data_IF_845637519655
#
_entry.id   IF_845637519655
#
_cell.length_a   1.000
_cell.length_b   1.000
_cell.length_c   1.000
_cell.angle_alpha   90.00
_cell.angle_beta   90.00
_cell.angle_gamma   90.00
#
_symmetry.space_group_name_H-M   'P 1'
#
loop_
_entity.id
_entity.type
_entity.pdbx_description
1 polymer ?
#
# COMPACT_ATOMS: atom_id res chain seq x y z
N UNK A 1 12.34 -36.28 -10.51
CA UNK A 1 11.74 -34.76 -10.50
C UNK A 1 12.65 -33.78 -10.34
N UNK A 2 13.46 -33.31 -11.18
CA UNK A 2 15.26 -32.58 -10.96
C UNK A 2 14.93 -31.40 -11.92
N UNK A 3 15.20 -30.39 -11.05
CA UNK A 3 15.73 -28.75 -11.78
C UNK A 3 15.44 -27.82 -12.00
N UNK A 4 14.28 -27.49 -11.41
CA UNK A 4 13.29 -26.22 -11.27
C UNK A 4 13.75 -25.36 -10.30
N UNK A 5 14.41 -24.21 -10.36
CA UNK A 5 14.14 -22.89 -9.57
C UNK A 5 15.90 -23.00 -8.72
N UNK A 6 16.89 -22.22 -8.94
CA UNK A 6 17.68 -21.44 -8.92
C UNK A 6 18.46 -20.71 -9.27
N UNK A 7 17.88 -19.93 -10.27
CA UNK A 7 18.11 -18.85 -10.91
C UNK A 7 17.99 -17.70 -10.44
N UNK A 8 19.23 -17.08 -10.01
CA UNK A 8 19.13 -15.73 -10.30
C UNK A 8 19.02 -14.67 -11.37
N UNK A 9 18.47 -13.75 -11.20
CA UNK A 9 17.55 -12.47 -11.82
C UNK A 9 18.54 -11.61 -11.52
N UNK A 10 18.50 -10.32 -12.93
CA UNK A 10 19.19 -9.40 -12.35
C UNK A 10 17.65 -8.06 -12.22
N UNK A 11 18.14 -7.48 -11.22
CA UNK A 11 16.89 -6.33 -10.99
C UNK A 11 17.20 -4.94 -10.47
N UNK A 12 17.01 -3.98 -11.04
CA UNK A 12 17.38 -2.63 -10.53
C UNK A 12 16.63 -1.79 -9.23
N UNK A 13 17.16 -1.70 -8.08
CA UNK A 13 16.43 -1.13 -7.28
C UNK A 13 16.70 0.35 -7.19
N UNK A 14 15.47 1.34 -7.75
CA UNK A 14 15.27 2.79 -7.30
C UNK A 14 15.11 3.91 -6.50
N UNK A 15 16.00 3.96 -5.28
CA UNK A 15 15.82 4.29 -4.12
C UNK A 15 15.27 5.60 -4.11
N UNK A 16 14.32 6.71 -4.12
CA UNK A 16 14.06 7.93 -3.56
C UNK A 16 14.92 7.80 -2.25
N UNK A 17 16.02 9.14 -2.46
CA UNK A 17 16.72 9.19 -1.09
C UNK A 17 16.67 10.59 -0.73
N UNK A 18 17.19 11.05 0.91
CA UNK A 18 16.96 12.02 1.35
C UNK A 18 17.76 12.22 1.94
N UNK A 19 18.49 13.39 2.04
CA UNK A 19 19.22 13.75 3.43
C UNK A 19 18.71 15.10 4.29
N UNK A 20 18.37 15.07 5.29
CA UNK A 20 17.71 16.63 6.07
C UNK A 20 18.65 17.28 6.05
N UNK A 21 18.28 18.71 5.77
CA UNK A 21 19.20 20.01 6.16
C UNK A 21 19.11 20.04 7.90
N UNK A 22 20.95 20.14 8.51
CA UNK A 22 21.09 19.53 9.81
C UNK A 22 20.06 21.20 10.42
N UNK A 23 19.59 20.83 11.29
CA UNK A 23 18.86 22.50 12.03
C UNK A 23 19.95 22.78 12.92
N UNK A 24 19.63 24.25 12.75
CA UNK A 24 20.59 25.30 13.14
C UNK A 24 19.88 25.35 14.86
N UNK A 25 20.30 25.42 15.96
CA UNK A 25 19.92 25.17 16.72
C UNK A 25 19.49 27.08 16.90
N UNK A 26 18.11 27.12 17.51
CA UNK A 26 17.30 28.50 17.35
C UNK A 26 18.08 28.84 18.35
N UNK A 27 18.86 30.09 18.51
CA UNK A 27 19.46 30.93 19.40
C UNK A 27 19.01 32.19 20.28
N UNK A 28 17.11 31.83 20.28
CA UNK A 28 16.34 33.15 20.84
C UNK A 28 15.11 32.12 21.45
N UNK A 29 15.64 30.61 22.04
CA UNK A 29 14.56 29.75 22.67
C UNK A 29 14.03 30.36 24.17
N UNK A 30 14.15 31.72 24.37
CA UNK A 30 13.52 32.14 25.43
C UNK A 30 12.46 32.63 25.28
N UNK A 31 11.57 32.08 25.04
CA UNK A 31 10.05 32.81 25.46
C UNK A 31 9.31 31.02 25.78
N UNK A 32 9.18 31.13 27.63
CA UNK A 32 7.99 30.13 28.04
C UNK A 32 7.04 30.80 27.87
N UNK A 33 6.20 31.25 26.37
CA UNK A 33 4.68 31.16 25.95
C UNK A 33 4.64 30.46 24.82
N UNK A 34 4.96 29.21 24.37
CA UNK A 34 3.62 28.38 23.27
C UNK A 34 2.19 27.79 23.83
N UNK A 35 1.49 28.74 23.62
CA UNK A 35 0.14 28.67 23.81
C UNK A 35 0.12 26.76 23.03
N UNK A 36 -0.83 26.23 23.78
CA UNK A 36 -0.93 24.89 23.06
C UNK A 36 -1.70 24.92 21.71
N UNK A 37 -0.36 24.41 20.34
CA UNK A 37 -1.28 23.86 18.86
C UNK A 37 -2.15 23.30 19.66
N UNK A 38 -3.16 23.87 18.61
CA UNK A 38 -3.89 22.43 18.04
C UNK A 38 -3.18 21.67 17.91
N UNK A 39 -4.03 19.86 18.04
CA UNK A 39 -3.06 18.97 18.38
C UNK A 39 -3.44 18.96 16.21
N UNK A 40 -3.68 19.30 15.56
CA UNK A 40 -3.52 19.31 14.15
C UNK A 40 -2.24 21.21 13.76
N UNK A 41 -2.63 22.36 14.38
CA UNK A 41 -1.96 23.56 14.12
C UNK A 41 -0.35 23.32 14.11
N UNK A 42 0.25 22.24 13.97
CA UNK A 42 1.75 22.32 13.17
C UNK A 42 1.08 21.92 11.54
N UNK A 43 1.51 23.19 11.25
CA UNK A 43 1.67 22.99 9.74
C UNK A 43 2.96 22.33 9.47
N UNK A 44 2.39 20.57 8.70
CA UNK A 44 3.57 20.03 8.90
C UNK A 44 4.81 20.35 7.51
N UNK A 45 5.54 20.97 8.43
CA UNK A 45 6.55 21.74 8.08
C UNK A 45 7.15 20.58 6.78
N UNK A 46 7.37 20.62 5.51
CA UNK A 46 7.89 19.83 4.57
C UNK A 46 9.28 19.50 4.59
N UNK A 47 9.60 18.73 5.10
CA UNK A 47 11.73 18.46 5.59
C UNK A 47 12.14 18.85 4.72
N UNK A 48 12.62 19.82 5.11
CA UNK A 48 14.28 20.51 4.38
C UNK A 48 15.27 19.70 4.41
N UNK A 49 15.66 19.42 3.22
CA UNK A 49 16.88 18.65 2.73
C UNK A 49 16.70 18.19 1.06
N UNK A 50 18.13 17.64 1.20
CA UNK A 50 18.72 17.45 -0.39
C UNK A 50 17.90 16.16 -0.99
N UNK A 51 16.82 15.75 -2.18
CA UNK A 51 16.06 14.49 -2.12
C UNK A 51 17.32 14.86 -3.55
N UNK A 52 16.78 12.84 -4.19
CA UNK A 52 17.77 12.46 -5.63
C UNK A 52 17.24 11.04 -5.53
N UNK A 53 17.44 10.41 -6.91
CA UNK A 53 17.36 8.89 -7.06
C UNK A 53 18.64 8.39 -7.16
N UNK A 54 18.45 7.21 -6.94
CA UNK A 54 20.07 6.75 -6.71
C UNK A 54 19.62 4.99 -7.40
N UNK A 55 20.16 4.53 -7.75
CA UNK A 55 20.04 3.28 -8.41
C UNK A 55 20.84 1.96 -8.19
N UNK A 56 20.51 1.21 -7.83
CA UNK A 56 21.40 -0.28 -7.89
C UNK A 56 21.12 -1.22 -8.49
N UNK A 57 21.91 -1.95 -9.35
CA UNK A 57 21.49 -3.15 -9.92
C UNK A 57 22.16 -4.10 -8.85
N UNK A 58 21.43 -5.46 -8.89
CA UNK A 58 21.87 -6.30 -7.93
C UNK A 58 21.11 -7.71 -8.65
N UNK A 59 21.92 -9.15 -8.33
CA UNK A 59 21.53 -10.14 -8.63
C UNK A 59 21.24 -11.37 -7.47
N UNK A 60 19.77 -11.40 -7.61
CA UNK A 60 18.65 -11.96 -6.53
C UNK A 60 18.03 -12.21 -7.31
N UNK A 61 17.62 -13.60 -6.19
CA UNK A 61 16.18 -14.81 -7.01
C UNK A 61 15.13 -14.12 -6.52
N UNK A 62 14.21 -14.40 -7.26
CA UNK A 62 12.92 -13.72 -8.02
C UNK A 62 12.23 -13.76 -6.55
N UNK A 63 12.36 -14.88 -5.91
CA UNK A 63 11.35 -14.72 -4.52
C UNK A 63 11.81 -14.16 -3.56
N UNK A 64 13.15 -13.55 -4.04
CA UNK A 64 13.70 -12.74 -2.44
C UNK A 64 12.80 -11.29 -2.24
N UNK A 65 12.54 -11.37 -1.23
CA UNK A 65 11.58 -10.06 -0.87
C UNK A 65 12.78 -8.13 -1.03
N UNK A 66 11.70 -7.22 -1.29
CA UNK A 66 12.38 -6.14 -1.49
C UNK A 66 13.64 -5.68 0.17
N UNK A 67 12.98 -6.46 1.05
CA UNK A 67 13.91 -6.14 2.05
C UNK A 67 15.60 -6.69 2.00
N UNK A 68 15.67 -7.42 1.44
CA UNK A 68 16.75 -8.90 1.17
C UNK A 68 17.26 -7.80 0.25
N UNK A 69 16.86 -7.65 -0.88
CA UNK A 69 17.29 -6.51 -1.79
C UNK A 69 18.16 -5.28 -1.00
N UNK A 70 17.66 -4.93 -0.19
CA UNK A 70 17.72 -3.54 0.54
C UNK A 70 19.01 -3.71 1.80
N UNK A 71 19.10 -4.85 2.48
CA UNK A 71 20.01 -5.11 3.09
C UNK A 71 21.00 -5.66 2.36
N UNK A 72 20.94 -6.36 1.82
CA UNK A 72 22.61 -6.34 0.59
C UNK A 72 22.75 -5.31 0.18
N UNK A 73 22.32 -4.24 -0.29
CA UNK A 73 22.91 -3.15 -0.94
C UNK A 73 23.29 -2.44 0.54
N UNK A 74 22.77 -2.11 1.78
CA UNK A 74 23.40 -1.77 2.85
C UNK A 74 24.92 -2.36 3.42
N UNK A 75 24.54 -3.82 3.04
CA UNK A 75 26.01 -4.37 3.61
C UNK A 75 27.30 -3.97 2.46
N UNK A 76 27.07 -4.36 1.31
CA UNK A 76 28.05 -4.20 0.23
C UNK A 76 27.97 -3.68 -0.67
N UNK A 77 27.15 -2.24 -0.35
CA UNK A 77 27.26 -1.22 -1.81
C UNK A 77 27.62 -0.29 -1.18
N UNK A 78 26.19 0.26 -0.39
CA UNK A 78 25.84 1.69 0.29
C UNK A 78 25.40 1.51 1.66
N UNK A 79 26.77 1.47 2.69
CA UNK A 79 26.34 1.24 4.01
C UNK A 79 25.37 2.70 4.59
N UNK A 80 25.26 3.76 3.97
CA UNK A 80 24.92 5.56 3.99
C UNK A 80 23.03 4.63 4.24
N UNK A 81 22.75 3.99 3.34
CA UNK A 81 21.34 3.73 3.27
C UNK A 81 20.08 3.42 4.31
N UNK A 82 19.08 4.47 4.51
CA UNK A 82 18.83 4.27 5.90
C UNK A 82 17.28 3.81 5.98
N UNK A 83 16.56 2.62 6.02
CA UNK A 83 15.72 2.33 6.58
C UNK A 83 15.67 1.83 7.76
N UNK A 84 14.12 1.33 8.11
CA UNK A 84 13.75 0.77 9.17
C UNK A 84 13.05 -0.81 9.08
N UNK A 85 13.75 -1.47 9.57
CA UNK A 85 13.51 -2.98 9.85
C UNK A 85 13.61 -3.33 11.31
N UNK A 86 13.05 -4.77 11.35
CA UNK A 86 13.27 -5.51 12.59
C UNK A 86 13.22 -6.90 12.59
N UNK A 87 11.64 -7.74 12.64
CA UNK A 87 10.85 -8.86 12.44
C UNK A 87 11.53 -9.64 11.20
N UNK A 88 11.24 -8.92 9.78
CA UNK A 88 11.59 -9.32 8.56
C UNK A 88 10.74 -9.97 7.80
N UNK A 89 9.55 -10.73 8.93
CA UNK A 89 8.19 -11.65 8.58
C UNK A 89 6.73 -11.18 8.59
N UNK A 90 7.00 -9.66 8.41
CA UNK A 90 5.56 -8.70 8.44
C UNK A 90 4.51 -9.00 9.70
N UNK A 91 5.51 -9.05 10.59
CA UNK A 91 4.61 -9.02 12.35
C UNK A 91 4.89 -7.62 12.79
N UNK A 92 6.08 -6.84 13.08
CA UNK A 92 6.32 -5.85 13.34
C UNK A 92 5.86 -4.47 13.19
N UNK A 93 5.33 -4.52 11.39
CA UNK A 93 5.12 -3.33 10.82
C UNK A 93 6.06 -2.06 10.70
N UNK A 94 7.77 -2.73 11.30
CA UNK A 94 8.54 -1.57 11.41
C UNK A 94 9.16 -0.83 9.72
N UNK A 95 9.05 -1.75 8.81
CA UNK A 95 9.14 -1.64 7.48
C UNK A 95 8.69 -1.21 6.26
N UNK A 96 7.66 -0.07 7.18
CA UNK A 96 6.17 -0.15 5.81
C UNK A 96 6.99 1.35 5.18
N UNK A 97 6.78 1.37 3.51
CA UNK A 97 7.64 2.26 2.82
C UNK A 97 6.57 2.14 1.23
N UNK A 98 6.48 2.90 0.39
CA UNK A 98 5.98 3.18 -0.87
C UNK A 98 6.97 1.94 -2.00
N UNK A 99 6.37 1.28 -2.34
CA UNK A 99 7.18 -0.06 -3.72
C UNK A 99 6.59 0.38 -4.35
N UNK A 100 6.93 1.01 -5.89
CA UNK A 100 5.96 1.57 -6.71
C UNK A 100 4.84 2.51 -6.83
N UNK A 101 4.91 3.00 -5.90
CA UNK A 101 3.66 4.25 -5.35
C UNK A 101 2.76 3.14 -4.55
N UNK A 102 2.61 1.91 -4.20
CA UNK A 102 1.98 1.47 -3.48
C UNK A 102 2.62 0.89 -2.06
N UNK A 103 1.75 1.63 -0.87
CA UNK A 103 2.36 1.39 0.62
C UNK A 103 2.38 0.20 0.79
N UNK A 104 3.16 -0.41 1.25
CA UNK A 104 3.49 -2.05 1.90
C UNK A 104 4.66 -2.12 2.52
N UNK A 105 4.64 -3.48 3.22
CA UNK A 105 6.21 -3.52 3.98
C UNK A 105 7.24 -4.36 2.98
N UNK A 106 8.53 -3.82 2.90
CA UNK A 106 9.14 -4.08 2.68
C UNK A 106 9.63 -5.97 2.66
N UNK A 107 9.59 -6.76 3.53
CA UNK A 107 9.62 -7.99 4.20
C UNK A 107 8.66 -8.71 3.75
N UNK A 108 7.70 -7.93 3.43
CA UNK A 108 6.61 -9.42 2.24
C UNK A 108 6.03 -8.30 0.74
N UNK A 109 6.87 -7.77 0.27
CA UNK A 109 6.96 -7.67 -1.18
C UNK A 109 7.90 -8.06 -1.42
N UNK A 110 7.43 -9.09 -2.35
CA UNK A 110 8.78 -9.78 -3.05
C UNK A 110 8.76 -9.54 -4.41
N UNK A 111 10.00 -9.33 -5.02
CA UNK A 111 11.06 -9.20 -6.20
C UNK A 111 9.82 -9.76 -7.91
N UNK A 112 9.57 -11.04 -7.64
CA UNK A 112 8.67 -11.28 -8.94
C UNK A 112 7.17 -10.29 -8.72
N UNK A 113 6.84 -9.82 -7.68
CA UNK A 113 5.64 -9.36 -7.89
C UNK A 113 5.44 -7.93 -8.35
N UNK A 114 6.73 -7.08 -7.74
CA UNK A 114 6.91 -5.99 -8.13
C UNK A 114 7.96 -5.26 -9.36
N UNK A 115 8.61 -6.16 -9.41
CA UNK A 115 9.74 -5.85 -10.33
C UNK A 115 8.49 -5.90 -11.87
N UNK A 116 9.23 -4.54 -12.16
CA UNK A 116 8.27 -4.36 -14.19
C UNK A 116 8.94 -3.97 -14.50
N UNK A 117 9.02 -4.34 -15.99
CA UNK A 117 10.02 -3.99 -17.32
C UNK A 117 8.99 -2.81 -17.24
N UNK A 118 9.86 -2.07 -17.39
CA UNK A 118 9.81 -0.72 -18.29
C UNK A 118 9.30 -1.04 -19.87
N UNK A 119 8.01 -0.26 -20.24
CA UNK A 119 7.32 -0.80 -21.11
C UNK A 119 8.91 -0.12 -22.14
N UNK A 120 9.45 -1.10 -22.97
CA UNK A 120 9.86 -0.45 -24.32
C UNK A 120 9.22 -0.20 -25.55
N UNK A 121 9.14 1.11 -25.53
CA UNK A 121 8.13 2.03 -26.29
C UNK A 121 6.81 2.30 -25.43
N UNK A 122 6.88 3.54 -24.54
CA UNK A 122 5.87 4.26 -24.41
C UNK A 122 5.85 5.51 -26.30
N UNK A 123 5.46 5.03 -26.85
CA UNK A 123 5.03 5.70 -27.76
C UNK A 123 4.39 6.76 -27.04
N UNK A 124 4.65 8.40 -27.92
CA UNK A 124 3.98 9.27 -27.00
C UNK A 124 2.63 9.95 -27.30
N UNK A 125 1.32 8.51 -27.22
CA UNK A 125 0.13 8.83 -27.57
C UNK A 125 -0.69 8.84 -26.47
N UNK A 126 0.02 10.02 -25.73
CA UNK A 126 -0.97 10.26 -24.43
C UNK A 126 -2.15 11.31 -24.67
N UNK A 127 -2.85 10.48 -25.12
CA UNK A 127 -4.77 11.25 -25.30
C UNK A 127 -5.51 10.01 -26.42
N UNK A 128 -5.55 9.06 -25.71
CA UNK A 128 -6.59 8.61 -26.48
C UNK A 128 -7.59 8.85 -26.34
N UNK A 129 -7.80 9.08 -28.22
CA UNK A 129 -9.24 10.10 -28.83
C UNK A 129 -10.18 9.32 -28.76
N UNK A 130 -11.05 9.30 -27.61
CA UNK A 130 -12.61 8.87 -28.01
C UNK A 130 -12.54 8.96 -29.32
N UNK A 131 -13.02 7.70 -29.83
CA UNK A 131 -13.19 7.15 -31.66
C UNK A 131 -14.36 8.65 -32.01
N UNK A 132 -13.90 8.91 -32.89
CA UNK A 132 -15.10 9.80 -33.85
C UNK A 132 -16.09 8.70 -34.22
N UNK A 133 -17.06 8.79 -34.09
CA UNK A 133 -18.25 8.08 -34.33
C UNK A 133 -18.41 8.44 -36.12
N UNK A 134 -18.08 8.24 -36.75
CA UNK A 134 -17.95 8.48 -37.87
C UNK A 134 -19.48 8.31 -38.22
N UNK A 135 -20.32 9.25 -38.36
CA UNK A 135 -21.90 9.88 -38.42
C UNK A 135 -22.14 9.95 -40.07
N UNK A 136 -22.11 8.38 -40.66
CA UNK A 136 -22.62 8.19 -42.57
C UNK A 136 -22.63 6.73 -42.39
N UNK A 137 -23.67 6.35 -41.62
CA UNK A 137 -24.17 4.92 -41.84
C UNK A 137 -25.02 5.00 -40.86
N UNK A 138 -26.18 5.47 -41.16
CA UNK A 138 -27.35 5.72 -41.01
C UNK A 138 -28.64 6.18 -41.89
N UNK A 139 -28.94 5.76 -43.09
CA UNK A 139 -29.92 5.64 -43.75
C UNK A 139 -30.45 4.14 -44.59
N UNK A 140 -31.41 3.93 -44.95
CA UNK A 140 -31.82 2.76 -45.74
C UNK A 140 -31.44 1.26 -45.83
N UNK A 141 -32.06 0.17 -46.41
CA UNK A 141 -33.30 0.24 -46.31
C UNK A 141 -33.67 -1.57 -46.21
N UNK A 142 -34.91 -1.76 -45.21
CA UNK A 142 -35.43 -2.87 -45.35
C UNK A 142 -36.42 -3.40 -46.27
N UNK A 143 -36.08 -4.40 -47.18
CA UNK A 143 -36.87 -5.34 -47.94
C UNK A 143 -36.23 -6.86 -48.66
N UNK A 144 -37.16 -7.55 -47.92
CA UNK A 144 -37.57 -8.67 -48.14
C UNK A 144 -37.67 -9.32 -49.69
N UNK A 145 -37.09 -9.98 -50.19
CA UNK A 145 -37.57 -10.97 -50.96
C UNK A 145 -36.52 -11.97 -52.28
N UNK A 146 -36.90 -13.16 -52.24
CA UNK A 146 -37.21 -14.16 -53.17
C UNK A 146 -36.04 -14.12 -54.30
N UNK A 147 -35.61 -15.53 -54.94
CA UNK A 147 -35.38 -16.02 -56.00
C UNK A 147 -34.10 -16.59 -56.64
N UNK A 148 -34.00 -17.50 -56.75
CA UNK A 148 -33.02 -18.74 -57.81
C UNK A 148 -32.41 -18.35 -58.70
N UNK A 149 -31.34 -19.08 -59.37
CA UNK A 149 -31.20 -19.42 -60.46
C UNK A 149 -29.66 -19.65 -61.07
N UNK A 150 -28.60 -19.87 -60.88
CA UNK A 150 -28.18 -20.72 -62.23
C UNK A 150 -27.06 -20.00 -62.81
N UNK A 151 -25.71 -20.85 -63.25
CA UNK A 151 -25.01 -20.79 -64.43
C UNK A 151 -23.34 -19.95 -64.23
N UNK A 152 -22.22 -20.80 -63.46
CA UNK A 152 -21.52 -21.38 -64.57
C UNK A 152 -20.33 -20.53 -65.17
N UNK A 153 -18.76 -20.61 -65.33
CA UNK A 153 -17.72 -20.31 -66.26
C UNK A 153 -16.66 -19.99 -65.48
N UNK A 154 -15.58 -21.32 -65.24
CA UNK A 154 -14.05 -21.40 -66.17
C UNK A 154 -13.48 -20.18 -65.63
N UNK A 155 -12.11 -20.24 -64.39
CA UNK A 155 -10.74 -21.06 -65.01
C UNK A 155 -9.92 -19.56 -64.96
N UNK A 156 -9.03 -19.84 -64.22
CA UNK A 156 -7.61 -19.30 -64.97
C UNK A 156 -6.60 -19.15 -63.42
N UNK A 157 -5.83 -20.54 -63.76
CA UNK A 157 -4.83 -20.66 -62.84
C UNK A 157 -3.20 -19.60 -63.04
N UNK A 158 -2.81 -19.24 -61.99
CA UNK A 158 -1.02 -19.19 -62.62
C UNK A 158 -0.25 -19.45 -61.13
N UNK A 159 -0.05 -20.71 -60.60
CA UNK A 159 0.92 -20.65 -59.87
C UNK A 159 2.80 -20.49 -59.83
N UNK A 160 2.96 -20.12 -59.30
CA UNK A 160 5.01 -19.73 -58.95
C UNK A 160 4.89 -20.08 -57.91
N UNK A 161 5.99 -21.27 -57.96
CA UNK A 161 6.49 -22.14 -56.40
C UNK A 161 8.13 -21.35 -56.71
N UNK A 162 8.73 -20.78 -56.13
CA UNK A 162 10.07 -21.48 -55.86
C UNK A 162 10.76 -20.52 -54.78
N UNK A 163 11.61 -20.15 -53.81
CA UNK A 163 12.87 -21.32 -53.25
C UNK A 163 13.49 -21.43 -52.36
N UNK A 164 13.44 -22.24 -51.33
CA UNK A 164 14.08 -22.60 -49.99
C UNK A 164 15.30 -22.78 -50.63
N UNK A 165 16.06 -21.97 -49.73
CA UNK A 165 17.76 -22.19 -49.80
C UNK A 165 18.05 -22.55 -48.32
N UNK A 166 19.11 -23.39 -48.08
CA UNK A 166 19.69 -24.01 -47.20
C UNK A 166 21.05 -23.98 -47.42
N UNK A 167 21.86 -23.64 -46.10
CA UNK A 167 22.79 -23.65 -45.63
C UNK A 167 24.22 -22.97 -45.03
N UNK A 168 24.55 -23.35 -43.66
CA UNK A 168 25.36 -23.37 -43.02
C UNK A 168 26.25 -21.91 -42.54
N UNK A 169 26.43 -21.94 -41.44
CA UNK A 169 28.02 -22.17 -41.10
C UNK A 169 27.61 -21.63 -39.30
N UNK A 170 27.91 -22.42 -38.46
CA UNK A 170 28.40 -22.39 -37.18
C UNK A 170 29.19 -21.39 -36.66
N UNK A 171 28.74 -20.44 -35.83
CA UNK A 171 29.86 -19.60 -34.89
C UNK A 171 29.68 -20.00 -33.58
N UNK A 172 30.23 -21.01 -32.83
CA UNK A 172 30.39 -21.26 -31.37
C UNK A 172 30.83 -20.08 -30.83
N UNK A 173 30.08 -18.50 -30.56
CA UNK A 173 30.37 -17.38 -29.73
C UNK A 173 29.51 -18.30 -28.86
N UNK A 174 30.45 -18.00 -27.39
CA UNK A 174 30.23 -18.64 -26.03
C UNK A 174 29.32 -17.62 -25.75
N UNK A 175 27.85 -18.04 -25.65
CA UNK A 175 26.88 -16.98 -24.93
C UNK A 175 26.79 -17.08 -23.62
N UNK A 176 27.39 -15.97 -23.19
CA UNK A 176 27.36 -15.28 -21.49
C UNK A 176 25.77 -14.73 -21.62
N UNK A 177 25.44 -15.85 -20.80
CA UNK A 177 23.81 -16.26 -21.03
C UNK A 177 23.33 -14.87 -19.78
N UNK A 178 23.06 -13.73 -20.11
CA UNK A 178 23.23 -12.67 -19.10
C UNK A 178 21.95 -13.01 -18.14
N UNK A 179 21.48 -12.95 -16.95
CA UNK A 179 21.03 -13.27 -16.23
C UNK A 179 19.58 -12.77 -16.48
N UNK A 180 18.03 -12.87 -16.44
CA UNK A 180 16.96 -12.43 -17.05
C UNK A 180 16.69 -11.17 -16.34
N UNK A 181 16.61 -10.35 -16.41
CA UNK A 181 15.68 -8.67 -16.27
C UNK A 181 14.45 -8.76 -15.87
N UNK A 182 14.36 -8.94 -14.67
CA UNK A 182 13.25 -8.40 -13.76
C UNK A 182 12.70 -7.16 -14.20
N UNK A 183 13.70 -6.27 -14.27
CA UNK A 183 13.03 -5.03 -14.30
C UNK A 183 13.45 -3.60 -13.20
N UNK A 184 12.75 -2.86 -13.13
CA UNK A 184 13.12 -1.79 -12.24
C UNK A 184 11.74 -1.76 -10.85
N UNK A 185 12.41 -2.16 -9.84
CA UNK A 185 11.31 -1.62 -8.30
C UNK A 185 11.43 -0.28 -7.61
N UNK A 186 10.58 0.57 -7.92
CA UNK A 186 10.92 2.17 -7.55
C UNK A 186 10.55 2.14 -5.78
N UNK A 187 11.29 2.49 -5.06
CA UNK A 187 11.20 2.93 -3.69
C UNK A 187 10.82 4.41 -3.05
N UNK A 188 10.07 4.72 -2.11
CA UNK A 188 9.76 5.70 -1.60
C UNK A 188 9.43 5.96 -0.13
N UNK A 189 9.99 6.83 0.77
CA UNK A 189 9.33 6.87 1.97
C UNK A 189 7.91 6.68 2.06
N UNK A 190 7.43 6.21 3.16
CA UNK A 190 5.59 5.95 3.33
C UNK A 190 5.14 7.52 3.15
N UNK A 191 4.34 7.36 2.24
CA UNK A 191 3.01 8.25 2.07
C UNK A 191 2.23 9.39 3.06
N UNK A 192 2.38 10.14 2.96
CA UNK A 192 1.32 11.45 3.90
C UNK A 192 2.69 11.65 5.65
N UNK A 193 3.43 10.88 5.78
CA UNK A 193 4.46 11.47 6.55
C UNK A 193 5.63 12.16 5.94
N UNK A 194 6.08 13.02 7.23
CA UNK A 194 7.71 13.22 7.48
C UNK A 194 8.38 12.32 7.06
N UNK A 195 9.06 13.00 6.32
CA UNK A 195 10.76 11.79 6.29
C UNK A 195 11.72 12.27 6.64
N UNK A 196 12.24 11.85 7.64
CA UNK A 196 13.64 11.72 8.32
C UNK A 196 14.87 11.42 7.72
N UNK A 197 14.87 10.30 7.18
CA UNK A 197 15.84 10.25 6.23
C UNK A 197 15.54 8.68 5.27
N UNK A 198 16.31 9.19 3.78
CA UNK A 198 16.58 8.24 3.17
C UNK A 198 14.64 7.50 3.10
N UNK A 199 14.20 6.09 3.47
CA UNK A 199 13.21 5.46 3.69
C UNK A 199 12.67 5.58 4.87
N UNK A 200 13.11 6.08 5.98
CA UNK A 200 12.70 6.27 7.05
C UNK A 200 11.46 7.66 6.64
N UNK A 201 10.69 7.41 7.89
CA UNK A 201 9.42 8.33 7.79
C UNK A 201 9.06 8.79 9.04
N UNK A 202 9.16 10.16 9.76
CA UNK A 202 8.54 9.89 11.34
C UNK A 202 6.47 9.08 11.38
N UNK A 203 6.52 8.46 12.23
CA UNK A 203 5.49 7.88 12.47
C UNK A 203 5.12 8.40 13.75
N UNK A 204 5.18 8.81 14.80
CA UNK A 204 4.86 9.52 15.71
C UNK A 204 3.85 10.01 15.98
N UNK A 205 3.07 11.32 14.41
CA UNK A 205 1.57 11.93 14.70
C UNK A 205 0.96 10.82 14.37
N UNK A 206 1.09 9.76 13.80
CA UNK A 206 -0.01 8.78 13.96
C UNK A 206 0.16 7.81 15.13
N UNK A 207 1.17 7.58 16.12
CA UNK A 207 1.04 6.93 17.20
C UNK A 207 0.36 7.60 18.39
N UNK A 208 0.38 9.12 18.32
CA UNK A 208 0.18 9.92 18.94
C UNK A 208 -1.36 10.30 18.73
N UNK A 209 -2.08 9.81 17.59
CA UNK A 209 -3.39 9.89 17.46
C UNK A 209 -4.23 8.76 17.90
N UNK A 210 -3.22 7.17 17.71
CA UNK A 210 -4.07 6.48 18.47
C UNK A 210 -3.98 6.13 20.37
N UNK A 211 -2.91 7.12 21.01
CA UNK A 211 -2.99 7.30 22.03
C UNK A 211 -4.10 7.98 22.63
N UNK A 212 -4.26 9.51 21.83
CA UNK A 212 -5.07 10.41 22.18
C UNK A 212 -6.33 9.47 22.40
N UNK A 213 -6.84 7.99 21.41
CA UNK A 213 -8.17 7.60 21.38
C UNK A 213 -7.95 6.88 22.45
N UNK A 214 -7.18 6.61 23.41
CA UNK A 214 -6.92 5.56 24.70
C UNK A 214 -7.25 3.93 24.40
N UNK A 215 -6.67 3.75 24.14
CA UNK A 215 -6.38 2.13 23.21
C UNK A 215 -6.06 0.80 24.36
N UNK A 216 -6.95 1.28 25.58
CA UNK A 216 -6.81 0.38 26.74
C UNK A 216 -8.18 0.23 26.83
N UNK A 217 -8.70 -0.89 27.59
CA UNK A 217 -10.20 -1.53 28.22
C UNK A 217 -10.27 -0.66 29.17
N UNK A 218 -11.55 0.19 29.33
CA UNK A 218 -12.38 1.12 30.03
C UNK A 218 -13.32 0.44 30.92
N UNK A 219 -13.00 -0.72 31.53
CA UNK A 219 -13.90 -1.67 32.86
C UNK A 219 -14.10 -1.41 33.77
N UNK A 220 -16.00 -1.59 34.25
CA UNK A 220 -16.34 -0.97 35.61
C UNK A 220 -15.75 -1.54 37.07
N UNK A 221 -14.98 -3.00 36.24
CA UNK A 221 -14.19 -3.10 37.86
C UNK A 221 -15.19 -4.55 38.36
N UNK A 222 -16.28 -4.57 37.52
CA UNK A 222 -17.61 -5.88 38.03
C UNK A 222 -17.09 -7.45 37.00
N UNK A 223 -16.30 -7.95 37.95
CA UNK A 223 -16.26 -9.45 37.34
C UNK A 223 -17.76 -10.29 37.60
N UNK A 224 -17.28 -11.22 36.43
CA UNK A 224 -18.91 -12.19 36.27
C UNK A 224 -18.89 -12.85 37.24
N UNK A 225 -19.95 -13.05 38.05
CA UNK A 225 -20.34 -14.00 39.38
C UNK A 225 -21.66 -15.15 39.11
N UNK A 226 -21.11 -16.38 39.11
CA UNK A 226 -22.05 -17.37 39.08
C UNK A 226 -23.33 -17.19 39.41
N UNK A 227 -24.64 -17.96 39.77
CA UNK A 227 -25.46 -17.96 40.00
C UNK A 227 -25.81 -18.50 41.61
N UNK A 228 -24.56 -18.56 41.75
CA UNK A 228 -24.09 -18.46 43.52
C UNK A 228 -23.24 -17.70 44.16
N UNK A 229 -23.30 -16.80 43.67
CA UNK A 229 -22.56 -15.80 43.55
C UNK A 229 -21.31 -15.65 44.14
N UNK A 230 -20.44 -16.68 43.75
CA UNK A 230 -19.33 -16.85 43.53
C UNK A 230 -18.54 -16.63 42.05
N UNK A 231 -17.42 -15.85 42.52
CA UNK A 231 -16.28 -15.30 41.52
C UNK A 231 -15.69 -16.60 40.99
N UNK A 232 -16.19 -16.72 39.74
CA UNK A 232 -15.85 -18.14 39.18
C UNK A 232 -13.87 -18.27 38.42
N UNK A 233 -13.63 -16.47 38.24
CA UNK A 233 -12.85 -16.90 36.89
C UNK A 233 -12.08 -15.23 37.19
N UNK A 234 -11.02 -14.80 37.45
CA UNK A 234 -10.41 -13.63 37.83
C UNK A 234 -10.70 -12.45 36.24
N UNK A 235 -11.42 -13.17 35.15
CA UNK A 235 -11.42 -13.14 33.77
C UNK A 235 -12.49 -12.09 33.52
N UNK A 236 -12.62 -11.47 32.87
CA UNK A 236 -14.16 -10.78 32.27
C UNK A 236 -14.48 -12.15 31.19
N UNK A 237 -15.76 -12.20 31.72
CA UNK A 237 -16.35 -13.49 30.70
C UNK A 237 -16.71 -12.76 29.50
N UNK A 238 -16.50 -13.54 28.08
CA UNK A 238 -17.03 -13.24 26.83
C UNK A 238 -17.08 -14.39 26.10
N UNK A 239 -18.08 -13.96 25.32
CA UNK A 239 -18.37 -15.04 24.44
C UNK A 239 -17.73 -15.33 23.03
N UNK A 240 -17.80 -16.56 22.75
CA UNK A 240 -17.13 -16.44 21.09
C UNK A 240 -17.52 -15.09 20.08
N UNK A 241 -18.78 -14.97 20.01
CA UNK A 241 -19.53 -14.31 18.76
C UNK A 241 -19.54 -12.68 19.28
N UNK A 242 -19.02 -12.26 21.02
CA UNK A 242 -18.35 -11.37 20.78
C UNK A 242 -16.66 -10.66 20.89
N UNK A 243 -15.91 -11.65 20.92
CA UNK A 243 -14.78 -11.63 20.31
C UNK A 243 -14.57 -12.04 18.68
N UNK A 244 -15.29 -12.31 18.52
CA UNK A 244 -15.42 -12.18 16.56
C UNK A 244 -15.47 -10.95 16.23
N UNK A 245 -16.35 -9.65 16.68
CA UNK A 245 -16.50 -8.92 16.30
C UNK A 245 -15.38 -7.69 16.23
N UNK A 246 -14.39 -8.17 16.92
CA UNK A 246 -13.11 -6.90 17.00
C UNK A 246 -11.53 -8.27 16.86
N UNK A 247 -11.52 -9.49 17.00
CA UNK A 247 -10.73 -10.46 16.53
C UNK A 247 -9.85 -9.72 15.50
N UNK A 248 -10.22 -9.51 14.71
CA UNK A 248 -9.61 -8.92 13.43
C UNK A 248 -8.82 -7.73 13.40
N UNK A 249 -9.27 -7.00 14.26
CA UNK A 249 -9.37 -5.78 14.41
C UNK A 249 -7.89 -5.45 15.37
N UNK A 250 -7.94 -6.51 16.27
CA UNK A 250 -6.82 -6.74 17.51
C UNK A 250 -5.47 -6.78 16.53
N UNK A 251 -5.56 -7.54 15.61
CA UNK A 251 -4.36 -7.74 14.72
C UNK A 251 -3.38 -6.59 14.02
N UNK A 252 -4.07 -5.22 14.07
CA UNK A 252 -3.67 -4.15 13.81
C UNK A 252 -2.17 -4.07 14.51
N UNK A 253 -1.06 -3.49 13.91
CA UNK A 253 0.38 -3.94 14.07
C UNK A 253 0.92 -2.54 13.83
N UNK A 254 -0.03 -1.41 13.63
CA UNK A 254 0.65 0.20 13.49
C UNK A 254 1.40 0.63 12.43
N UNK A 255 1.24 -0.53 11.66
CA UNK A 255 2.74 -0.12 10.45
C UNK A 255 2.48 1.25 9.52
N UNK A 256 1.35 1.71 9.53
CA UNK A 256 0.92 3.12 8.97
C UNK A 256 0.32 2.43 7.02
N UNK A 257 0.44 1.61 6.64
CA UNK A 257 0.20 1.45 5.41
C UNK A 257 -1.14 2.23 5.10
N UNK A 258 -2.28 1.79 6.03
CA UNK A 258 -3.66 2.71 5.35
C UNK A 258 -3.42 4.10 5.44
N UNK A 259 -2.28 4.83 5.74
CA UNK A 259 -2.17 6.37 6.33
C UNK A 259 -1.78 6.25 4.58
N UNK A 260 -0.55 5.45 4.54
CA UNK A 260 -0.16 5.77 3.29
C UNK A 260 -0.74 5.94 2.27
N UNK A 261 -2.25 4.89 2.14
CA UNK A 261 -3.22 4.64 1.43
C UNK A 261 -3.86 5.62 1.25
N UNK A 262 -4.02 6.07 2.37
CA UNK A 262 -5.37 6.97 2.10
C UNK A 262 -4.78 8.25 1.60
N UNK A 263 -5.64 9.42 0.88
CA UNK A 263 -5.31 10.24 -0.09
C UNK A 263 -5.80 11.59 0.72
N UNK A 264 -6.86 11.36 1.74
CA UNK A 264 -7.09 12.33 2.94
C UNK A 264 -5.81 12.62 3.58
N UNK A 265 -5.79 11.48 4.40
CA UNK A 265 -4.11 11.63 5.57
C UNK A 265 -2.71 12.06 5.02
N UNK A 266 -2.59 11.64 3.42
CA UNK A 266 -1.42 12.11 2.67
C UNK A 266 -1.69 13.43 1.96
N UNK A 267 -2.48 13.94 1.55
CA UNK A 267 -3.09 14.97 1.14
C UNK A 267 -2.41 16.05 2.07
N UNK A 268 -2.56 16.04 3.59
CA UNK A 268 -2.05 17.02 4.78
C UNK A 268 -3.46 17.80 5.61
N UNK A 269 -4.81 17.15 5.12
CA UNK A 269 -5.59 17.25 5.87
C UNK A 269 -5.93 17.06 7.43
N UNK A 270 -6.17 17.53 7.98
CA UNK A 270 -6.55 17.41 9.62
C UNK A 270 -7.24 16.53 9.98
N UNK A 271 -6.70 15.36 9.71
CA UNK A 271 -7.08 13.85 9.95
C UNK A 271 -6.74 12.90 11.12
N UNK A 272 -7.66 12.57 11.79
CA UNK A 272 -7.20 11.60 12.67
C UNK A 272 -6.49 10.16 12.40
N UNK A 273 -6.77 10.00 11.50
CA UNK A 273 -5.74 8.70 10.24
C UNK A 273 -6.98 7.40 10.41
N UNK A 274 -6.37 6.30 9.43
CA UNK A 274 -7.40 5.61 9.62
C UNK A 274 -6.89 4.42 10.57
N UNK A 275 -5.74 4.13 11.16
CA UNK A 275 -5.14 3.16 12.29
C UNK A 275 -5.44 3.35 13.48
N UNK A 276 -5.91 4.84 14.37
CA UNK A 276 -6.24 5.50 15.02
C UNK A 276 -7.71 4.93 15.24
N UNK A 277 -8.51 4.89 14.25
CA UNK A 277 -10.15 5.31 14.09
C UNK A 277 -10.46 3.34 14.33
N UNK A 278 -9.34 2.81 13.35
CA UNK A 278 -9.38 1.06 13.49
C UNK A 278 -9.33 0.66 15.17
N UNK A 279 -8.40 1.18 15.59
CA UNK A 279 -8.13 1.11 16.91
C UNK A 279 -9.20 1.04 18.09
N UNK A 280 -9.67 2.50 17.48
CA UNK A 280 -11.54 2.77 18.37
C UNK A 280 -12.40 1.65 18.13
N UNK A 281 -13.08 1.55 16.72
CA UNK A 281 -13.52 0.50 16.63
C UNK A 281 -13.13 -0.87 17.06
N UNK A 282 -11.46 -1.36 17.20
CA UNK A 282 -11.72 -2.28 18.46
C UNK A 282 -11.89 -2.48 19.77
N UNK A 283 -12.02 -1.44 20.34
CA UNK A 283 -12.83 -1.20 22.07
C UNK A 283 -14.13 -1.10 21.64
N UNK A 284 -14.98 -0.03 20.82
CA UNK A 284 -15.91 0.33 20.46
C UNK A 284 -16.71 -1.48 20.33
N UNK A 285 -16.61 -2.07 19.81
CA UNK A 285 -16.65 -3.60 19.45
C UNK A 285 -16.43 -4.67 20.33
N UNK A 286 -15.59 -4.04 21.36
CA UNK A 286 -15.26 -5.20 22.82
C UNK A 286 -16.29 -4.98 23.71
N UNK A 287 -17.41 -5.85 24.00
CA UNK A 287 -18.27 -6.27 24.78
C UNK A 287 -18.05 -5.88 26.75
N UNK A 288 -16.38 -5.72 26.53
CA UNK A 288 -15.91 -5.67 28.24
C UNK A 288 -15.64 -4.41 28.17
N UNK A 289 -15.52 -3.50 27.55
CA UNK A 289 -15.41 -1.86 27.46
C UNK A 289 -16.63 -1.16 27.38
N UNK A 290 -16.66 -0.66 28.54
CA UNK A 290 -17.94 0.45 28.92
C UNK A 290 -17.54 1.72 28.86
N UNK A 291 -16.56 2.52 28.21
CA UNK A 291 -16.34 3.87 27.27
C UNK A 291 -16.83 3.96 25.87
N UNK A 292 -17.76 2.79 25.51
CA UNK A 292 -18.52 3.28 24.23
C UNK A 292 -19.24 4.70 23.74
N UNK A 293 -19.48 5.30 24.64
CA UNK A 293 -20.43 6.73 24.05
C UNK A 293 -19.23 7.61 24.19
N UNK A 294 -17.58 8.17 25.19
CA UNK A 294 -16.92 8.76 25.37
C UNK A 294 -15.69 8.53 24.13
N UNK A 295 -15.95 7.10 23.91
CA UNK A 295 -15.17 6.78 22.27
C UNK A 295 -16.27 7.06 20.78
N UNK A 296 -17.02 7.05 20.95
CA UNK A 296 -17.26 7.76 20.36
C UNK A 296 -17.57 9.16 20.08
N UNK A 297 -17.66 10.17 20.60
CA UNK A 297 -17.59 11.46 21.84
C UNK A 297 -15.82 11.62 20.99
N UNK A 298 -15.16 10.69 21.34
CA UNK A 298 -13.63 11.15 21.06
C UNK A 298 -13.31 11.11 19.04
N UNK A 299 -14.45 10.56 18.27
CA UNK A 299 -13.77 10.62 17.12
C UNK A 299 -15.11 11.27 16.14
N UNK A 300 -16.48 11.95 17.07
CA UNK A 300 -16.92 12.56 16.15
C UNK A 300 -16.66 14.24 16.47
N UNK A 301 -15.36 14.11 15.51
CA UNK A 301 -15.40 15.50 15.12
C UNK A 301 -14.52 16.05 13.81
N UNK A 302 -14.38 17.27 13.52
CA UNK A 302 -14.17 17.54 12.17
C UNK A 302 -12.92 16.56 11.62
N UNK A 303 -12.18 16.43 12.39
CA UNK A 303 -10.76 15.92 12.19
C UNK A 303 -10.88 14.29 12.34
N UNK A 304 -11.86 13.85 12.93
CA UNK A 304 -12.35 12.51 12.99
C UNK A 304 -12.79 11.49 12.18
N UNK A 305 -13.93 10.93 12.50
CA UNK A 305 -14.29 10.41 11.50
C UNK A 305 -15.01 10.80 10.60
N UNK A 306 -15.29 11.90 10.17
CA UNK A 306 -16.17 12.95 9.36
C UNK A 306 -15.23 13.22 8.47
N UNK A 307 -13.95 13.42 8.65
CA UNK A 307 -12.76 13.87 7.55
C UNK A 307 -12.83 12.62 6.20
N UNK A 308 -13.25 11.20 6.70
CA UNK A 308 -13.13 10.25 5.80
C UNK A 308 -14.28 10.51 4.44
N UNK A 309 -13.19 10.86 3.27
CA UNK A 309 -14.03 10.88 1.93
C UNK A 309 -14.77 9.24 1.69
N UNK A 310 -14.63 8.11 2.25
CA UNK A 310 -14.85 6.83 1.70
C UNK A 310 -14.18 5.94 0.40
N UNK A 311 -12.50 6.88 0.12
CA UNK A 311 -11.82 6.28 -0.90
C UNK A 311 -11.43 4.39 -0.87
N UNK A 312 -11.97 3.83 0.46
CA UNK A 312 -11.37 2.54 1.02
C UNK A 312 -10.25 1.90 0.69
N UNK A 313 -9.36 3.32 -0.17
CA UNK A 313 -7.74 2.36 -0.51
C UNK A 313 -7.21 2.13 0.46
N UNK A 314 -7.26 2.85 1.84
CA UNK A 314 -6.72 1.42 3.06
C UNK A 314 -7.12 -0.05 3.05
N UNK A 315 -8.44 0.02 2.90
CA UNK A 315 -8.53 -1.33 3.26
C UNK A 315 -7.97 -2.36 1.72
N UNK A 316 -7.50 -2.23 0.81
CA UNK A 316 -6.78 -2.64 0.10
C UNK A 316 -5.46 -3.22 0.30
N UNK A 317 -4.46 -2.43 0.89
CA UNK A 317 -3.26 -2.84 1.49
C UNK A 317 -2.93 -2.95 2.73
N UNK A 318 -4.06 -3.17 3.66
CA UNK A 318 -3.85 -3.51 4.85
C UNK A 318 -3.17 -4.91 4.80
N UNK A 319 -1.60 -5.08 5.39
CA UNK A 319 -1.22 -6.09 5.18
C UNK A 319 -1.37 -7.23 6.44
N UNK A 320 -2.75 -7.37 7.47
CA UNK A 320 -2.77 -7.59 8.46
C UNK A 320 -4.45 -8.11 7.89
N UNK A 321 -4.81 -8.19 6.98
CA UNK A 321 -6.39 -8.22 5.91
C UNK A 321 -7.62 -7.39 7.04
N UNK A 322 -7.08 -6.65 7.41
CA UNK A 322 -8.24 -5.73 7.91
C UNK A 322 -8.99 -4.69 7.10
N UNK A 323 -10.29 -5.19 6.86
CA UNK A 323 -11.00 -3.94 6.09
C UNK A 323 -11.28 -2.78 6.50
N UNK A 324 -10.01 -1.78 6.23
CA UNK A 324 -10.11 -0.31 7.61
C UNK A 324 -11.06 0.07 6.82
N UNK A 325 -11.33 -0.27 4.89
CA UNK A 325 -12.26 0.73 4.89
C UNK A 325 -13.68 0.48 4.96
N UNK A 326 -14.44 -0.70 5.48
CA UNK A 326 -15.87 -1.20 5.85
C UNK A 326 -15.87 -0.56 7.41
N UNK A 327 -14.83 -0.73 8.24
CA UNK A 327 -14.42 -0.64 9.40
C UNK A 327 -14.76 1.05 9.58
N UNK A 328 -14.19 2.01 8.79
CA UNK A 328 -14.58 3.58 8.80
C UNK A 328 -15.90 3.60 8.11
N UNK A 329 -16.66 3.40 7.60
CA UNK A 329 -18.24 2.71 7.36
C UNK A 329 -18.82 2.62 8.57
N UNK A 330 -19.00 1.21 9.23
CA UNK A 330 -19.26 0.98 10.37
C UNK A 330 -19.24 2.22 11.60
N UNK A 331 -18.22 2.56 11.69
CA UNK A 331 -17.79 4.04 12.86
C UNK A 331 -18.81 5.04 12.27
N UNK A 332 -18.60 5.28 11.00
CA UNK A 332 -19.87 6.62 10.31
C UNK A 332 -20.98 6.59 10.76
N UNK A 333 -21.47 4.91 10.50
CA UNK A 333 -22.87 4.67 10.99
C UNK A 333 -23.42 4.94 12.67
N UNK A 334 -22.41 4.18 13.17
CA UNK A 334 -22.40 4.14 14.46
C UNK A 334 -22.52 5.69 14.87
N UNK A 335 -21.74 6.52 14.63
CA UNK A 335 -22.18 8.40 15.22
C UNK A 335 -23.00 8.67 14.70
N UNK A 336 -23.83 8.52 13.67
CA UNK A 336 -24.64 9.04 12.97
C UNK A 336 -26.50 8.17 13.13
N UNK A 337 -25.77 6.92 14.04
CA UNK A 337 -27.29 6.41 14.79
C UNK A 337 -27.19 6.61 16.06
N UNK A 338 -26.63 7.22 16.72
CA UNK A 338 -26.51 7.25 18.11
C UNK A 338 -27.69 8.21 18.89
#
# INVERSE_FOLDING_TARGET
>A
MSGIGNATATVTIRVKRFAPRPERPNRHASSALRKSASPFGSTRKRPRGKQWSQEYTLRIHPHDTVLDCLLTIKRTLDPTLAFRYSCGHGMCGSDAVAVNGTPTLLCTARVSDYAKQLPHNAHNDGFRRTATVNASAAAHDFATSNGSAIEATENASTNSASAIDVNAAESTAASTQSAPDLGIIELAPLPGFPVQRDLIADIDPMLDQIKRLQPYLQADGKLATTREGKVDVFEYLQKPEQLAKYELLSNCIACGVCEGSCPVFAGGEAFIGPAALVMASRFLNDSRDNAAQQRLDAIDTADGIAACQSVRACGRQCPRGIDVGEEMWQLTTAVRER
#
